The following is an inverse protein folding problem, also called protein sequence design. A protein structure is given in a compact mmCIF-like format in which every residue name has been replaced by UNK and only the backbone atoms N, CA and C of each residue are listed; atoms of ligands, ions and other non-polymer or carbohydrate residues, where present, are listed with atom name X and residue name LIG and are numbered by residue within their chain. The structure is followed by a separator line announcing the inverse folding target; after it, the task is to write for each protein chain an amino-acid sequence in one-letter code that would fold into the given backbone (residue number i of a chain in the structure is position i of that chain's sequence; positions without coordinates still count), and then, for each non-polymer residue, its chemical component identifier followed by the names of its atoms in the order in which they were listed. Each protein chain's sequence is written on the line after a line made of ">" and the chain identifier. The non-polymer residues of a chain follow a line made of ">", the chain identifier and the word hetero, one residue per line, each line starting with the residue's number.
data_IF_393143675550
#
_entry.id   IF_393143675550
#
_cell.length_a   1.000
_cell.length_b   1.000
_cell.length_c   1.000
_cell.angle_alpha   90.00
_cell.angle_beta   90.00
_cell.angle_gamma   90.00
#
_symmetry.space_group_name_H-M   'P 1'
#
loop_
_entity.id
_entity.type
_entity.pdbx_description
1 polymer ?
#
# COMPACT_ATOMS: atom_id res chain seq x y z
N UNK A 1 -7.36 2.63 9.69
CA UNK A 1 -6.98 2.00 8.44
C UNK A 1 -5.99 3.12 7.54
N UNK A 2 -5.29 2.51 6.72
CA UNK A 2 -4.10 3.33 6.24
C UNK A 2 -3.78 2.51 5.93
N UNK A 3 -2.89 2.95 4.29
CA UNK A 3 -2.29 2.43 3.21
C UNK A 3 -0.88 3.26 2.66
N UNK A 4 0.07 2.56 2.64
CA UNK A 4 1.11 2.69 2.41
C UNK A 4 1.69 2.50 0.56
N UNK A 5 2.94 3.21 0.64
CA UNK A 5 3.32 2.15 -0.70
C UNK A 5 4.43 1.80 0.28
N UNK A 6 5.01 0.47 -0.48
CA UNK A 6 5.65 -0.71 0.05
C UNK A 6 6.78 -0.88 -1.17
N UNK A 7 7.71 -1.27 -0.99
CA UNK A 7 8.47 -2.19 -2.10
C UNK A 7 9.13 -3.53 -1.24
N UNK A 8 8.32 -3.51 -0.27
CA UNK A 8 8.92 -5.00 0.99
C UNK A 8 7.59 -6.02 0.76
N UNK A 9 8.00 -7.22 1.15
CA UNK A 9 6.83 -8.16 0.89
C UNK A 9 6.73 -8.42 -0.47
N UNK A 10 5.34 -9.45 -0.45
CA UNK A 10 5.15 -9.99 -1.61
C UNK A 10 3.49 -9.88 -1.65
N UNK A 11 2.50 -9.57 -2.76
CA UNK A 11 1.42 -9.70 -2.90
C UNK A 11 0.73 -10.65 -2.65
N UNK A 12 0.08 -10.64 -1.93
CA UNK A 12 -0.90 -11.82 -1.84
C UNK A 12 -1.44 -12.69 -2.62
N UNK A 13 -1.65 -11.79 -3.51
CA UNK A 13 -2.82 -12.31 -4.89
C UNK A 13 -1.86 -13.06 -5.38
N UNK A 14 -0.95 -12.87 -5.92
CA UNK A 14 0.35 -13.19 -7.12
C UNK A 14 1.47 -13.29 -6.75
N UNK A 15 1.99 -12.91 -5.48
CA UNK A 15 3.35 -13.43 -4.78
C UNK A 15 4.23 -12.28 -6.05
N UNK A 16 3.99 -11.34 -6.78
CA UNK A 16 5.09 -10.39 -6.98
C UNK A 16 5.30 -9.57 -6.23
N UNK A 17 6.39 -8.89 -6.62
CA UNK A 17 6.26 -7.42 -5.04
C UNK A 17 6.02 -7.05 -4.85
N UNK A 18 5.36 -6.48 -3.79
CA UNK A 18 4.52 -5.04 -3.38
C UNK A 18 4.77 -4.04 -3.51
N UNK A 19 3.89 -3.63 -4.37
CA UNK A 19 3.56 -2.40 -4.66
C UNK A 19 3.32 -1.11 -3.32
N UNK A 20 2.26 -2.07 -2.90
CA UNK A 20 1.55 -1.16 -1.88
C UNK A 20 0.92 -2.11 -0.63
N UNK A 21 0.49 -1.53 0.41
CA UNK A 21 0.21 -1.97 1.85
C UNK A 21 -0.75 -1.36 2.48
N UNK A 22 -1.51 -2.16 3.12
CA UNK A 22 -2.79 -1.61 3.67
C UNK A 22 -2.67 -2.51 5.03
N UNK A 23 -2.61 -1.45 6.07
CA UNK A 23 -2.46 -1.58 7.22
C UNK A 23 -4.08 -1.41 8.20
N UNK A 24 -4.53 -2.26 8.72
CA UNK A 24 -5.55 -2.60 9.43
C UNK A 24 -5.86 -2.69 11.08
N UNK A 25 -6.24 -1.91 11.49
CA UNK A 25 -6.52 -2.34 13.33
C UNK A 25 -6.45 -3.46 13.64
N UNK A 26 -6.31 -3.97 14.72
CA UNK A 26 -5.32 -5.41 15.18
C UNK A 26 -4.58 -5.96 14.50
N UNK A 27 -3.66 -5.23 14.11
CA UNK A 27 -2.24 -5.41 13.31
C UNK A 27 -2.37 -6.29 11.92
N UNK A 28 -3.25 -6.27 11.56
CA UNK A 28 -3.29 -7.03 10.21
C UNK A 28 -2.90 -6.30 8.85
N UNK A 29 -1.98 -7.04 8.41
CA UNK A 29 -1.39 -5.51 7.07
C UNK A 29 -1.77 -6.94 6.20
N UNK A 30 -2.05 -6.42 4.63
CA UNK A 30 -2.01 -6.57 3.79
C UNK A 30 -1.42 -6.38 2.58
N UNK A 31 -0.65 -6.74 1.92
CA UNK A 31 0.42 -6.61 0.48
C UNK A 31 -0.14 -6.75 -1.00
N UNK A 32 0.00 -5.90 -1.64
CA UNK A 32 -0.83 -5.96 -2.93
C UNK A 32 0.18 -5.36 -4.06
N UNK A 33 0.10 -5.87 -5.35
CA UNK A 33 0.96 -5.29 -6.07
C UNK A 33 0.37 -4.33 -6.78
N UNK A 34 0.95 -3.25 -7.86
CA UNK A 34 0.32 -2.76 -8.68
C UNK A 34 -0.54 -3.12 -9.40
N UNK A 35 -0.39 -4.20 -9.85
CA UNK A 35 -1.85 -4.38 -10.78
C UNK A 35 -2.70 -4.85 -10.09
N UNK A 36 -2.66 -5.62 -8.74
CA UNK A 36 -3.76 -6.02 -7.66
C UNK A 36 -4.38 -5.23 -7.09
N UNK A 37 -3.81 -4.02 -7.13
CA UNK A 37 -4.15 -2.94 -5.66
C UNK A 37 -5.37 -2.88 -5.86
N UNK A 38 -6.25 -2.61 -4.94
CA UNK A 38 -7.67 -1.95 -5.27
C UNK A 38 -7.60 -0.64 -5.50
N UNK A 39 -8.67 0.52 -5.72
CA UNK A 39 -8.29 1.49 -6.43
C UNK A 39 -7.96 2.54 -4.77
N UNK A 40 -9.16 1.86 -3.76
CA UNK A 40 -9.37 2.64 -2.80
C UNK A 40 -7.93 2.76 -2.04
N UNK A 41 -7.14 1.91 -2.26
CA UNK A 41 -6.54 1.61 -1.28
C UNK A 41 -4.98 2.51 -2.12
N UNK A 42 -4.71 2.23 -3.20
CA UNK A 42 -4.28 2.70 -4.32
C UNK A 42 -4.06 4.51 -4.22
N UNK A 43 -5.05 5.26 -4.30
CA UNK A 43 -5.81 5.94 -3.90
C UNK A 43 -5.20 6.48 -2.11
N UNK A 44 -5.41 6.27 -1.17
CA UNK A 44 -5.00 6.11 0.12
C UNK A 44 -3.41 6.75 0.07
N UNK A 45 -2.36 5.45 -0.29
CA UNK A 45 -0.98 5.30 -0.88
C UNK A 45 -0.79 6.48 -0.66
N UNK A 46 -1.12 6.97 -2.33
CA UNK A 46 -0.75 7.76 -2.52
C UNK A 46 -1.33 9.35 -2.15
N UNK A 47 -2.14 9.35 -1.72
CA UNK A 47 -2.30 10.69 -0.76
C UNK A 47 -1.66 10.36 0.77
N UNK A 48 -1.39 9.46 0.94
CA UNK A 48 -0.03 9.41 1.79
C UNK A 48 1.35 9.99 1.79
N UNK A 49 1.87 9.29 0.48
CA UNK A 49 3.49 9.56 -0.32
C UNK A 49 2.94 11.35 -1.10
N UNK A 50 1.85 11.93 -1.11
CA UNK A 50 2.45 13.44 -1.44
C UNK A 50 2.51 13.81 -0.93
N UNK A 51 1.44 13.45 0.42
CA UNK A 51 1.66 14.25 2.06
C UNK A 51 3.06 14.29 2.12
N UNK A 52 3.78 13.29 2.29
CA UNK A 52 5.28 13.59 2.51
C UNK A 52 5.74 14.20 1.85
N UNK A 53 5.93 14.30 0.37
CA UNK A 53 6.50 14.70 -0.45
C UNK A 53 6.43 16.69 0.08
N UNK A 54 5.31 16.47 0.10
CA UNK A 54 5.05 18.29 0.14
C UNK A 54 5.92 18.70 1.78
N UNK A 55 6.20 17.64 2.14
CA UNK A 55 6.68 18.53 3.60
C UNK A 55 8.32 18.91 3.34
N UNK A 56 8.59 18.86 2.06
CA UNK A 56 9.71 19.01 1.61
C UNK A 56 9.71 20.42 1.22
#
# INVERSE_FOLDING_TARGET
>A
MKAVKTHVGRCDTCGEPAAYAQLLSGGRTFRFCEQHVPLQVRKQADATASKEDSKK
#
